data_IF_238249458572
#
_entry.id   IF_238249458572
#
_cell.length_a   1.000
_cell.length_b   1.000
_cell.length_c   1.000
_cell.angle_alpha   90.00
_cell.angle_beta   90.00
_cell.angle_gamma   90.00
#
_symmetry.space_group_name_H-M   'P 1'
#
loop_
_entity.id
_entity.type
_entity.pdbx_description
1 polymer ?
#
# COMPACT_ATOMS: atom_id res chain seq x y z
N UNK A 1 -3.08 5.41 -3.36
CA UNK A 1 -2.98 3.48 -3.97
C UNK A 1 -4.10 2.68 -3.10
N UNK A 2 -3.73 1.90 -2.17
CA UNK A 2 -5.07 1.11 -1.54
C UNK A 2 -6.45 1.60 -1.61
N UNK A 3 -6.85 2.75 -1.85
CA UNK A 3 -8.26 3.45 -1.83
C UNK A 3 -8.56 2.77 -3.46
N UNK A 4 -7.37 3.35 -4.07
CA UNK A 4 -8.18 2.94 -5.70
C UNK A 4 -7.75 1.61 -5.93
N UNK A 5 -7.04 0.99 -5.90
CA UNK A 5 -6.90 -0.76 -5.60
C UNK A 5 -8.59 -1.31 -5.15
N UNK A 6 -8.95 -0.75 -3.63
CA UNK A 6 -10.29 -1.23 -3.61
C UNK A 6 -11.26 -1.45 -4.46
N UNK A 7 -11.23 0.28 -4.93
CA UNK A 7 -12.50 0.14 -5.94
C UNK A 7 -12.40 -0.57 -6.99
N UNK A 8 -11.09 -0.93 -7.59
CA UNK A 8 -11.19 -2.22 -8.76
C UNK A 8 -11.37 -3.41 -8.46
N UNK A 9 -10.56 -3.92 -7.26
CA UNK A 9 -10.97 -4.88 -6.73
C UNK A 9 -12.73 -5.62 -6.39
N UNK A 10 -13.07 -4.11 -5.87
CA UNK A 10 -14.80 -4.31 -6.06
C UNK A 10 -15.67 -4.60 -7.10
N UNK A 11 -14.82 -4.44 -8.48
CA UNK A 11 -15.33 -3.82 -9.90
C UNK A 11 -16.03 -2.51 -10.01
N UNK A 12 -16.10 -1.61 -9.54
CA UNK A 12 -16.63 -0.28 -9.57
C UNK A 12 -15.56 0.37 -10.58
N UNK A 13 -14.10 0.17 -10.62
CA UNK A 13 -13.23 0.26 -12.17
C UNK A 13 -12.50 -0.40 -13.11
N UNK A 14 -12.01 -0.04 -13.80
CA UNK A 14 -11.29 -1.21 -14.88
C UNK A 14 -9.89 -1.57 -13.71
N UNK A 15 -9.49 -2.88 -14.64
CA UNK A 15 -8.06 -2.99 -13.95
C UNK A 15 -6.89 -1.95 -14.41
N UNK A 16 -7.33 -1.68 -15.43
CA UNK A 16 -6.13 -0.67 -16.15
C UNK A 16 -6.35 1.24 -15.48
N UNK A 17 -7.35 1.63 -14.52
CA UNK A 17 -7.55 2.39 -13.96
C UNK A 17 -6.23 2.94 -13.45
N UNK A 18 -5.48 2.28 -12.59
CA UNK A 18 -4.48 2.38 -11.65
C UNK A 18 -3.34 2.70 -13.10
N UNK A 19 -2.86 2.36 -13.75
CA UNK A 19 -2.06 3.02 -15.08
C UNK A 19 -2.54 4.69 -15.39
N UNK A 20 -4.21 4.84 -15.89
CA UNK A 20 -4.87 5.72 -15.91
C UNK A 20 -4.49 6.91 -14.61
N UNK A 21 -4.74 6.83 -13.60
CA UNK A 21 -4.05 7.78 -12.48
C UNK A 21 -2.98 7.89 -12.54
N UNK A 22 -2.14 7.34 -12.64
CA UNK A 22 -0.59 7.32 -13.00
C UNK A 22 -0.07 8.23 -13.75
N UNK A 23 -0.53 8.08 -15.04
CA UNK A 23 -0.58 8.88 -16.03
C UNK A 23 -1.37 10.60 -15.54
N UNK A 24 -2.53 10.48 -15.34
CA UNK A 24 -2.80 12.19 -15.33
C UNK A 24 -2.31 12.44 -14.20
N UNK A 25 -1.73 11.65 -12.97
CA UNK A 25 -0.69 12.51 -11.71
C UNK A 25 -1.74 13.66 -11.27
N UNK A 26 -2.96 13.03 -11.16
CA UNK A 26 -4.09 14.20 -10.60
C UNK A 26 -5.09 13.40 -9.32
N UNK A 27 -4.86 13.54 -8.38
CA UNK A 27 -5.14 13.76 -6.63
C UNK A 27 -6.88 13.57 -7.07
N UNK A 28 -7.21 14.46 -7.57
CA UNK A 28 -9.16 14.54 -7.86
C UNK A 28 -9.70 13.24 -8.71
N UNK A 29 -8.86 12.24 -9.31
CA UNK A 29 -9.59 11.43 -10.04
C UNK A 29 -9.45 10.69 -9.37
N UNK A 30 -8.44 10.37 -8.18
CA UNK A 30 -8.68 8.73 -7.57
C UNK A 30 -9.41 8.96 -6.52
N UNK A 31 -9.51 7.64 -6.38
CA UNK A 31 -10.29 7.24 -4.67
C UNK A 31 -9.91 7.78 -3.63
N UNK A 32 -11.16 7.92 -2.56
CA UNK A 32 -11.01 8.42 -1.27
C UNK A 32 -10.05 7.87 -0.53
N UNK A 33 -9.17 8.08 0.79
CA UNK A 33 -8.07 7.88 1.36
C UNK A 33 -8.74 6.73 1.88
N UNK A 34 -7.77 5.44 2.13
CA UNK A 34 -8.38 4.11 2.43
C UNK A 34 -8.46 4.49 4.47
N UNK A 35 -9.16 4.34 5.29
CA UNK A 35 -8.99 3.84 6.32
C UNK A 35 -7.49 3.50 7.14
N UNK A 36 -7.10 4.48 7.88
CA UNK A 36 -5.99 3.84 8.93
C UNK A 36 -5.81 2.60 9.15
N UNK A 37 -7.09 2.19 10.22
CA UNK A 37 -6.80 1.44 11.00
C UNK A 37 -5.99 -0.27 9.82
N UNK A 38 -6.41 -0.03 8.96
CA UNK A 38 -5.88 -1.71 8.48
C UNK A 38 -4.01 -0.78 8.00
N UNK A 39 -3.38 0.04 8.51
CA UNK A 39 -2.14 0.29 7.92
C UNK A 39 -0.99 -0.41 8.55
N UNK A 40 -0.07 -1.30 8.56
CA UNK A 40 0.97 -1.82 9.64
C UNK A 40 2.58 -0.84 8.83
N UNK A 41 2.85 -0.29 9.66
CA UNK A 41 4.41 -0.41 9.54
C UNK A 41 5.24 -1.74 10.18
N UNK A 42 5.72 -2.36 9.05
CA UNK A 42 6.82 -3.85 9.22
C UNK A 42 7.64 -3.55 9.09
N UNK A 43 8.91 -2.96 8.25
CA UNK A 43 9.71 -2.81 8.42
C UNK A 43 10.62 -1.23 8.25
N UNK A 44 11.65 -1.09 8.73
CA UNK A 44 12.49 0.17 8.45
C UNK A 44 13.96 -0.54 7.91
N UNK A 45 14.47 -0.70 6.36
CA UNK A 45 15.55 -0.87 6.35
C UNK A 45 16.77 0.91 6.23
N UNK A 46 17.89 -0.08 7.20
CA UNK A 46 18.94 0.45 7.68
C UNK A 46 19.92 -0.29 7.03
N UNK A 47 21.28 0.68 6.78
CA UNK A 47 22.77 0.34 6.83
C UNK A 47 23.10 -0.53 6.70
N UNK A 48 23.43 -1.93 6.39
CA UNK A 48 24.11 -2.86 7.35
C UNK A 48 25.50 -2.86 8.39
N UNK A 49 26.10 -1.71 7.83
CA UNK A 49 27.01 -1.48 9.43
C UNK A 49 26.06 -1.31 10.84
N UNK A 50 25.01 -1.02 10.83
CA UNK A 50 24.19 -1.07 12.29
C UNK A 50 24.36 -2.07 12.61
N UNK A 51 23.98 -3.27 11.84
CA UNK A 51 23.85 -4.35 12.42
C UNK A 51 22.13 -4.85 13.21
N UNK A 52 21.44 -3.94 12.95
CA UNK A 52 20.00 -3.96 13.70
C UNK A 52 19.29 -5.33 13.45
N UNK A 53 18.63 -5.94 14.87
CA UNK A 53 17.70 -6.73 14.61
C UNK A 53 16.71 -6.69 13.25
N UNK A 54 16.41 -7.58 12.82
CA UNK A 54 15.28 -7.93 11.59
C UNK A 54 14.20 -8.64 12.65
N UNK A 55 13.14 -8.56 13.26
CA UNK A 55 12.12 -9.08 13.81
C UNK A 55 10.87 -10.15 12.28
N UNK A 56 10.34 -10.40 12.49
CA UNK A 56 9.25 -10.80 11.73
C UNK A 56 8.23 -9.64 11.63
N UNK A 57 8.00 -9.36 10.48
CA UNK A 57 7.04 -8.10 9.86
C UNK A 57 5.87 -8.36 10.08
N UNK A 58 5.19 -9.75 10.41
CA UNK A 58 3.73 -9.64 10.81
C UNK A 58 3.03 -9.01 9.81
N UNK A 59 1.95 -8.82 10.66
CA UNK A 59 1.16 -8.30 11.97
C UNK A 59 0.54 -9.98 12.54
N UNK A 60 0.98 -10.09 13.53
CA UNK A 60 0.00 -11.34 14.11
C UNK A 60 0.51 -12.50 13.67
N UNK A 61 0.44 -13.26 12.55
CA UNK A 61 0.36 -14.56 12.30
C UNK A 61 0.70 -14.54 11.00
N UNK A 62 0.82 -13.23 10.35
CA UNK A 62 1.25 -13.55 8.46
C UNK A 62 2.30 -13.89 8.73
N UNK A 63 3.03 -14.58 7.74
CA UNK A 63 4.38 -14.88 7.63
C UNK A 63 5.29 -13.67 7.00
N UNK A 64 6.50 -13.50 6.50
CA UNK A 64 7.81 -12.48 5.81
C UNK A 64 7.40 -13.04 4.72
#
# INVERSE_FOLDING_TARGET
>A
IVGSLMEIGCGNQPEDWMATLLAAKDRTLAAATARAEGLYLVAVVSPSLFALPEPPMGPLFLAD
#
